data_IF_348454114793
#
_entry.id   IF_348454114793
#
_cell.length_a   1.000
_cell.length_b   1.000
_cell.length_c   1.000
_cell.angle_alpha   90.00
_cell.angle_beta   90.00
_cell.angle_gamma   90.00
#
_symmetry.space_group_name_H-M   'P 1'
#
loop_
_entity.id
_entity.type
_entity.pdbx_description
1 polymer ?
#
# COMPACT_ATOMS: atom_id res chain seq x y z
N UNK A 1 17.82 -1.10 3.16
CA UNK A 1 16.82 -0.61 3.42
C UNK A 1 15.17 -1.31 2.50
N UNK A 2 14.80 -2.21 3.31
CA UNK A 2 13.96 -2.67 2.64
C UNK A 2 12.59 -1.71 2.15
N UNK A 3 12.34 -2.04 1.00
CA UNK A 3 11.42 -1.30 0.31
C UNK A 3 9.55 -2.11 0.83
N UNK A 4 9.63 -2.00 2.12
CA UNK A 4 8.54 -2.51 2.78
C UNK A 4 7.10 -2.30 1.97
N UNK A 5 6.80 -1.11 1.30
CA UNK A 5 5.70 -0.62 0.28
C UNK A 5 6.11 -0.81 -0.90
N UNK A 6 6.88 -1.43 -1.67
CA UNK A 6 7.12 -2.50 -2.87
C UNK A 6 5.68 -2.68 -3.54
N UNK A 7 5.13 -3.18 -2.54
CA UNK A 7 3.92 -4.98 -2.97
C UNK A 7 2.74 -3.89 -3.39
N UNK A 8 2.32 -2.27 -2.67
CA UNK A 8 1.27 -1.68 -2.08
C UNK A 8 1.47 -1.08 -3.41
N UNK A 9 2.61 -0.23 -3.92
CA UNK A 9 3.51 0.55 -5.10
C UNK A 9 3.58 -0.41 -5.99
N UNK A 10 3.96 -1.23 -5.94
CA UNK A 10 3.93 -2.06 -7.62
C UNK A 10 2.03 -2.30 -7.99
N UNK A 11 0.92 -2.70 -7.19
CA UNK A 11 -0.37 -2.30 -7.31
C UNK A 11 -0.70 -1.71 -7.51
N UNK A 12 -0.63 -0.42 -6.88
CA UNK A 12 -1.10 0.61 -7.94
C UNK A 12 -0.44 1.30 -8.73
N UNK A 13 0.63 0.83 -8.88
CA UNK A 13 1.47 0.92 -10.94
C UNK A 13 0.36 0.06 -11.75
N UNK A 14 0.22 -0.88 -11.16
CA UNK A 14 -0.88 -2.17 -12.34
C UNK A 14 -2.14 -1.16 -12.29
N UNK A 15 -2.67 -1.05 -11.13
CA UNK A 15 -3.93 -0.59 -11.20
C UNK A 15 -3.98 0.78 -12.26
N UNK A 16 -2.88 1.83 -12.42
CA UNK A 16 -2.82 2.78 -13.11
C UNK A 16 -2.53 2.57 -14.38
N UNK A 17 -1.69 1.84 -15.19
CA UNK A 17 -1.69 1.09 -16.00
C UNK A 17 -3.19 0.60 -16.68
N UNK A 18 -3.64 -0.36 -16.27
CA UNK A 18 -4.83 -0.95 -16.72
C UNK A 18 -6.40 0.35 -16.42
N UNK A 19 -5.91 1.47 -15.67
CA UNK A 19 -6.45 2.53 -16.23
C UNK A 19 -6.78 3.28 -17.12
N UNK A 20 -5.35 3.27 -17.90
CA UNK A 20 -4.82 3.86 -18.88
C UNK A 20 -5.06 2.97 -20.35
N UNK A 21 -5.36 1.68 -19.90
CA UNK A 21 -5.57 0.77 -21.36
C UNK A 21 -7.14 0.89 -21.43
N UNK A 22 -8.20 1.73 -20.69
CA UNK A 22 -9.54 1.89 -20.92
C UNK A 22 -9.93 3.04 -21.33
N UNK A 23 -11.36 2.73 -22.75
CA UNK A 23 -11.57 4.17 -23.11
C UNK A 23 -12.89 4.88 -22.74
N UNK A 24 -13.35 3.89 -21.90
CA UNK A 24 -14.65 4.44 -21.18
C UNK A 24 -14.31 4.84 -20.31
N UNK A 25 -15.06 6.24 -20.02
CA UNK A 25 -15.21 7.25 -19.02
C UNK A 25 -15.68 6.66 -17.61
N UNK A 26 -16.68 5.58 -17.16
CA UNK A 26 -16.98 5.25 -16.88
C UNK A 26 -16.20 4.23 -16.23
N UNK A 27 -15.85 3.04 -16.54
CA UNK A 27 -14.57 2.12 -16.15
C UNK A 27 -13.00 3.18 -15.42
N UNK A 28 -12.57 4.31 -16.31
CA UNK A 28 -11.67 5.11 -15.82
C UNK A 28 -11.70 5.90 -14.74
N UNK A 29 -13.06 5.94 -13.93
CA UNK A 29 -13.75 7.06 -12.71
C UNK A 29 -13.47 5.75 -11.88
N UNK A 30 -14.08 4.78 -12.20
CA UNK A 30 -14.06 3.49 -11.53
C UNK A 30 -12.46 3.38 -11.00
N UNK A 31 -11.50 2.84 -11.75
CA UNK A 31 -10.53 2.82 -11.33
C UNK A 31 -9.79 4.24 -10.47
N UNK A 32 -9.78 5.26 -10.89
CA UNK A 32 -9.40 6.38 -9.83
C UNK A 32 -10.14 6.29 -8.75
N UNK A 33 -11.01 6.00 -8.61
CA UNK A 33 -12.00 5.52 -7.13
C UNK A 33 -11.58 5.08 -6.55
N UNK A 34 -11.05 3.18 -7.38
CA UNK A 34 -10.36 2.42 -6.18
C UNK A 34 -8.79 2.65 -6.27
N UNK A 35 -8.46 2.96 -7.24
CA UNK A 35 -6.56 3.70 -6.68
C UNK A 35 -6.46 4.35 -5.27
N UNK A 36 -7.50 5.70 -5.43
CA UNK A 36 -7.49 6.50 -4.27
C UNK A 36 -7.74 6.16 -3.03
N UNK A 37 -9.11 5.00 -3.11
CA UNK A 37 -9.03 4.18 -1.87
C UNK A 37 -7.74 3.39 -1.17
N UNK A 38 -7.29 2.68 -2.05
CA UNK A 38 -5.52 1.96 -2.10
C UNK A 38 -4.63 3.22 -1.15
N UNK A 39 -4.51 4.23 -2.05
CA UNK A 39 -3.61 5.08 -1.54
C UNK A 39 -3.98 5.55 -0.08
N UNK A 40 -5.28 6.06 0.13
CA UNK A 40 -5.80 6.20 1.36
C UNK A 40 -5.48 5.37 2.70
N UNK A 41 -5.90 3.72 1.99
CA UNK A 41 -5.47 2.77 3.07
C UNK A 41 -3.60 2.20 3.48
N UNK A 42 -3.11 2.69 2.14
CA UNK A 42 -1.96 2.51 2.85
C UNK A 42 -1.07 3.45 3.33
N UNK A 43 -1.85 5.05 3.69
CA UNK A 43 -1.45 6.13 4.30
C UNK A 43 -1.96 5.90 5.46
N UNK A 44 -3.15 5.32 5.85
CA UNK A 44 -3.60 4.84 7.25
C UNK A 44 -2.75 3.60 8.02
N UNK A 45 -2.43 3.02 7.51
CA UNK A 45 -1.49 1.97 7.65
C UNK A 45 0.24 2.55 8.04
N UNK A 46 0.16 3.62 7.56
CA UNK A 46 1.51 4.00 7.64
C UNK A 46 1.16 4.95 9.77
N UNK A 47 0.22 5.92 9.09
CA UNK A 47 0.16 6.41 10.58
C UNK A 47 -0.19 5.33 11.81
N UNK A 48 -0.64 3.93 11.60
CA UNK A 48 -1.10 3.31 12.63
C UNK A 48 0.27 2.29 12.62
N UNK A 49 1.15 2.71 11.60
CA UNK A 49 2.33 1.86 12.38
C UNK A 49 3.56 3.21 12.82
N UNK A 50 3.29 4.24 12.77
CA UNK A 50 3.70 5.45 13.40
C UNK A 50 3.35 5.57 14.91
N UNK A 51 1.96 5.45 15.22
CA UNK A 51 1.26 5.41 16.63
C UNK A 51 2.20 3.96 17.27
N UNK A 52 1.78 2.99 16.70
CA UNK A 52 2.81 1.67 17.68
C UNK A 52 4.41 2.20 17.57
N UNK A 53 4.90 2.48 16.48
CA UNK A 53 6.44 1.87 16.82
C UNK A 53 6.42 3.38 17.96
N UNK A 54 5.48 4.45 18.71
CA UNK A 54 5.81 5.12 19.56
C UNK A 54 5.53 4.82 20.76
N UNK A 55 4.32 3.23 20.63
CA UNK A 55 3.86 2.55 22.24
C UNK A 55 4.89 1.33 22.43
N UNK A 56 6.04 0.76 21.31
CA UNK A 56 6.48 -0.51 21.18
C UNK A 56 8.02 0.19 21.47
N UNK A 57 8.47 1.30 20.61
CA UNK A 57 9.80 1.55 20.32
C UNK A 57 10.64 0.51 18.63
N UNK A 58 9.34 0.18 18.31
CA UNK A 58 9.88 -0.47 16.86
C UNK A 58 9.82 0.36 15.74
N UNK A 59 10.62 0.69 14.60
CA UNK A 59 10.69 1.34 13.64
C UNK A 59 9.22 1.01 13.24
N UNK A 60 8.66 2.18 12.45
CA UNK A 60 7.65 2.10 12.01
C UNK A 60 7.51 0.64 10.99
N UNK A 61 8.38 0.93 9.95
CA UNK A 61 8.94 -0.43 8.69
C UNK A 61 8.82 -1.59 9.07
N UNK A 62 9.37 -1.49 10.86
CA UNK A 62 9.64 -3.42 11.16
C UNK A 62 7.60 -3.59 11.18
N UNK A 63 6.99 -2.18 11.89
CA UNK A 63 5.60 -2.75 12.53
C UNK A 63 4.97 -2.86 10.93
N UNK A 64 5.12 -1.98 9.92
CA UNK A 64 4.21 -2.46 8.77
C UNK A 64 4.97 -3.48 8.21
N UNK A 65 6.28 -4.22 8.19
CA UNK A 65 6.55 -5.40 7.69
C UNK A 65 5.93 -6.76 8.48
N UNK A 66 5.73 -6.50 9.89
CA UNK A 66 5.19 -7.92 10.59
C UNK A 66 3.37 -7.83 10.14
N UNK A 67 3.21 -6.60 10.25
CA UNK A 67 1.40 -6.38 10.13
C UNK A 67 1.20 -7.04 8.21
N UNK A 68 1.87 -6.86 7.11
CA UNK A 68 2.02 -7.08 6.12
C UNK A 68 2.51 -8.95 5.89
N UNK A 69 3.05 -9.15 6.69
CA UNK A 69 3.10 -10.46 6.68
C UNK A 69 2.28 -11.62 7.34
N UNK A 70 1.58 -10.79 7.98
CA UNK A 70 0.87 -11.40 8.78
C UNK A 70 -0.57 -11.13 8.19
N UNK A 71 -0.84 -10.48 7.18
CA UNK A 71 -1.83 -10.14 5.97
C UNK A 71 -1.80 -11.25 5.20
N UNK A 72 -0.12 -11.68 4.48
CA UNK A 72 -0.04 -12.59 3.58
C UNK A 72 0.70 -11.92 2.62
N UNK A 73 1.18 -10.47 2.63
CA UNK A 73 1.74 -9.65 1.82
C UNK A 73 3.28 -9.87 1.77
N UNK A 74 3.55 -10.61 0.71
CA UNK A 74 5.08 -10.63 0.67
C UNK A 74 6.29 -9.72 0.82
N UNK A 75 6.95 -9.45 1.63
CA UNK A 75 7.76 -8.33 1.40
C UNK A 75 9.09 -8.68 1.56
N UNK A 76 10.27 -8.38 0.69
CA UNK A 76 11.18 -8.57 0.53
C UNK A 76 12.43 -8.15 1.33
N UNK A 77 12.31 -8.83 2.67
CA UNK A 77 13.18 -9.14 3.41
C UNK A 77 14.62 -9.26 3.49
N UNK A 78 15.33 -9.00 1.84
CA UNK A 78 16.95 -9.32 1.68
C UNK A 78 17.81 -8.12 1.80
#
# INVERSE_FOLDING_TARGET
MHDVKRPVREALQQLEKMKMLESSYAEVNKYQSIINLFANLSYACELMADELSEHTGQKPEEVLAEYYNRAGIEVDVT
#
